data_IF_306902231481
#
_entry.id   IF_306902231481
#
_cell.length_a   1.000
_cell.length_b   1.000
_cell.length_c   1.000
_cell.angle_alpha   90.00
_cell.angle_beta   90.00
_cell.angle_gamma   90.00
#
_symmetry.space_group_name_H-M   'P 1'
#
loop_
_entity.id
_entity.type
_entity.pdbx_description
1 polymer ?
#
# COMPACT_ATOMS: atom_id res chain seq x y z
N UNK A 1 19.84 65.19 52.50
CA UNK A 1 18.72 64.62 52.14
C UNK A 1 18.56 63.65 50.60
N UNK A 2 18.87 62.75 50.37
CA UNK A 2 19.65 61.68 49.02
C UNK A 2 18.23 61.94 48.18
N UNK A 3 18.49 62.24 47.09
CA UNK A 3 17.68 62.09 45.44
C UNK A 3 17.95 60.86 45.33
N UNK A 4 17.55 59.24 45.02
CA UNK A 4 17.93 58.66 44.54
C UNK A 4 17.59 58.49 43.13
N UNK A 5 18.32 58.72 41.69
CA UNK A 5 17.83 58.46 40.41
C UNK A 5 18.39 56.65 39.94
N UNK A 6 16.54 56.53 39.81
CA UNK A 6 16.52 55.07 39.11
C UNK A 6 16.70 55.54 37.30
N UNK A 7 17.72 54.88 37.17
CA UNK A 7 17.89 54.52 35.61
C UNK A 7 17.57 53.43 35.55
N UNK A 8 16.62 53.88 33.92
CA UNK A 8 15.94 52.87 33.91
C UNK A 8 15.96 52.26 32.29
N UNK A 9 17.28 51.27 32.35
CA UNK A 9 17.75 50.83 30.90
C UNK A 9 16.62 50.28 29.69
N UNK A 10 15.75 51.28 29.06
CA UNK A 10 15.19 50.65 27.77
C UNK A 10 15.96 49.90 27.02
N UNK A 11 15.55 48.61 27.05
CA UNK A 11 16.78 47.50 26.10
C UNK A 11 16.03 47.80 24.92
N UNK A 12 16.11 48.12 23.86
CA UNK A 12 15.96 48.79 22.55
C UNK A 12 16.72 47.84 21.64
N UNK A 13 15.68 46.46 21.13
CA UNK A 13 16.20 45.42 20.04
C UNK A 13 15.81 46.09 18.98
N UNK A 14 16.48 46.03 18.11
CA UNK A 14 16.34 46.90 16.72
C UNK A 14 15.83 45.45 15.97
N UNK A 15 14.58 46.23 15.35
CA UNK A 15 13.76 45.59 14.81
C UNK A 15 14.25 45.23 13.13
N UNK A 16 15.15 45.38 13.01
CA UNK A 16 16.05 44.78 11.85
C UNK A 16 16.81 43.26 11.62
N UNK A 17 16.75 42.92 12.71
CA UNK A 17 17.13 41.55 13.43
C UNK A 17 16.09 40.64 13.14
N UNK A 18 15.21 40.95 13.38
CA UNK A 18 13.87 40.11 13.43
C UNK A 18 13.31 40.15 11.88
N UNK A 19 13.62 41.02 11.09
CA UNK A 19 13.57 40.80 9.23
C UNK A 19 14.27 39.74 9.09
N UNK A 20 15.29 39.36 9.60
CA UNK A 20 16.19 38.91 8.91
C UNK A 20 15.77 37.19 9.41
N UNK A 21 15.88 36.77 10.21
CA UNK A 21 15.66 35.33 11.19
C UNK A 21 14.08 35.18 10.59
N UNK A 22 13.30 35.51 9.89
CA UNK A 22 11.84 35.67 9.72
C UNK A 22 12.02 34.32 7.98
N UNK A 23 12.26 34.97 7.23
CA UNK A 23 13.09 34.04 5.81
C UNK A 23 13.83 32.99 6.14
N UNK A 24 14.76 33.11 7.33
CA UNK A 24 15.40 31.51 7.39
C UNK A 24 14.99 30.47 8.01
N UNK A 25 13.79 31.03 8.90
CA UNK A 25 12.78 30.24 9.53
C UNK A 25 12.45 29.47 8.41
N UNK A 26 11.55 30.54 7.74
CA UNK A 26 10.90 29.94 6.50
C UNK A 26 11.51 28.72 5.77
N UNK A 27 12.49 28.83 5.35
CA UNK A 27 13.44 27.99 4.78
C UNK A 27 13.43 26.35 5.26
N UNK A 28 13.76 26.67 6.93
CA UNK A 28 13.79 25.37 7.64
C UNK A 28 12.54 24.29 7.20
N UNK A 29 11.80 25.03 6.88
CA UNK A 29 9.91 24.13 6.95
C UNK A 29 9.64 23.17 5.44
N UNK A 30 10.41 23.98 4.54
CA UNK A 30 10.79 22.85 3.18
C UNK A 30 11.21 21.26 3.09
N UNK A 31 12.23 21.21 4.33
CA UNK A 31 12.73 19.71 4.61
C UNK A 31 12.08 18.75 4.94
N UNK A 32 10.89 18.74 5.47
CA UNK A 32 9.69 18.41 6.40
C UNK A 32 8.60 17.22 4.66
N UNK A 33 8.86 16.56 4.57
CA UNK A 33 8.09 15.48 4.08
C UNK A 33 8.80 14.82 2.44
N UNK A 34 10.00 13.51 2.64
CA UNK A 34 9.88 12.63 2.10
C UNK A 34 10.30 11.53 2.74
N UNK A 35 8.47 11.00 3.00
CA UNK A 35 8.54 9.54 2.53
C UNK A 35 9.51 8.96 1.84
N UNK A 36 10.27 8.56 1.71
CA UNK A 36 10.96 7.67 0.55
C UNK A 36 10.45 6.32 0.44
N UNK A 37 10.00 6.20 -0.74
CA UNK A 37 9.84 4.83 -0.65
C UNK A 37 10.76 3.54 0.05
N UNK A 38 10.42 2.49 0.30
CA UNK A 38 11.78 2.08 0.46
C UNK A 38 12.81 1.73 -1.03
N UNK A 39 13.89 2.26 -0.47
CA UNK A 39 15.13 2.30 -1.28
C UNK A 39 15.63 1.67 -2.23
N UNK A 40 15.02 0.32 -2.02
CA UNK A 40 15.35 -0.69 -3.06
C UNK A 40 14.47 -1.07 -4.10
N UNK A 41 13.59 -0.11 -4.66
CA UNK A 41 12.55 -0.19 -4.97
C UNK A 41 12.28 1.37 -6.32
N UNK A 42 12.08 0.81 -7.55
CA UNK A 42 11.62 1.91 -8.32
C UNK A 42 10.58 1.71 -9.35
N UNK A 43 9.95 2.75 -10.29
CA UNK A 43 9.21 2.43 -10.68
C UNK A 43 9.69 2.39 -12.17
N UNK A 44 8.69 0.93 -12.76
CA UNK A 44 8.98 0.84 -13.73
C UNK A 44 7.36 0.63 -15.09
N UNK A 45 7.66 0.73 -16.44
CA UNK A 45 6.87 0.12 -17.37
C UNK A 45 6.82 -1.26 -17.62
N UNK A 46 5.70 -2.01 -17.80
CA UNK A 46 5.71 -3.68 -18.17
C UNK A 46 4.75 -3.45 -19.40
N UNK A 47 4.52 -4.24 -19.88
CA UNK A 47 3.74 -4.42 -21.34
C UNK A 47 2.41 -5.10 -20.99
N UNK A 48 2.35 -6.44 -19.89
CA UNK A 48 1.86 -7.02 -19.38
C UNK A 48 1.78 -6.95 -17.82
N UNK A 49 0.92 -7.33 -16.43
CA UNK A 49 1.09 -7.26 -15.56
C UNK A 49 1.87 -8.12 -15.18
N UNK A 50 1.68 -9.69 -15.47
CA UNK A 50 2.26 -10.96 -15.27
C UNK A 50 3.79 -10.96 -14.81
N UNK A 51 4.38 -9.43 -15.85
CA UNK A 51 5.63 -9.16 -16.14
C UNK A 51 6.32 -8.19 -14.81
N UNK A 52 5.36 -7.59 -14.15
CA UNK A 52 5.84 -6.91 -12.67
C UNK A 52 5.57 -7.74 -11.58
N UNK A 53 7.03 -8.17 -11.10
CA UNK A 53 7.23 -9.76 -10.33
C UNK A 53 7.43 -8.63 -8.52
N UNK A 54 7.22 -7.27 -8.49
CA UNK A 54 7.01 -6.45 -7.26
C UNK A 54 5.87 -5.37 -8.38
N UNK A 55 5.06 -4.92 -7.08
CA UNK A 55 4.47 -3.76 -7.39
C UNK A 55 3.68 -3.02 -6.46
N UNK A 56 3.11 -2.23 -6.49
CA UNK A 56 2.59 -1.19 -5.22
C UNK A 56 1.04 -0.57 -5.68
N UNK A 57 0.27 -1.24 -4.85
CA UNK A 57 -1.16 -0.56 -5.11
C UNK A 57 -1.83 0.09 -4.22
N UNK A 58 -2.91 0.99 -4.60
CA UNK A 58 -3.09 1.76 -3.82
C UNK A 58 -4.86 1.92 -4.48
N UNK A 59 -5.93 1.95 -3.61
CA UNK A 59 -7.11 2.10 -3.89
C UNK A 59 -8.53 1.89 -2.59
N UNK A 60 -9.30 1.22 -2.39
CA UNK A 60 -10.62 1.45 -1.87
C UNK A 60 -10.89 -0.49 -1.42
N UNK A 61 -11.01 -1.00 -0.08
CA UNK A 61 -11.49 -2.12 -0.16
C UNK A 61 -12.84 -1.99 0.71
N UNK A 62 -14.22 -1.94 -0.11
CA UNK A 62 -15.23 -2.68 0.78
C UNK A 62 -15.38 -4.48 1.24
N UNK A 63 -15.79 -4.31 2.42
CA UNK A 63 -15.85 -5.91 2.61
C UNK A 63 -17.54 -5.78 3.52
N UNK A 64 -18.14 -6.73 3.13
CA UNK A 64 -19.91 -6.62 3.54
C UNK A 64 -20.36 -8.13 4.08
N UNK A 65 -20.40 -8.84 5.38
CA UNK A 65 -20.75 -9.90 5.51
C UNK A 65 -22.42 -10.18 6.07
N UNK A 66 -22.68 -10.80 6.39
CA UNK A 66 -24.11 -10.73 7.18
C UNK A 66 -24.06 -9.75 8.73
N UNK A 67 -23.06 -9.58 8.97
CA UNK A 67 -22.93 -9.03 10.54
C UNK A 67 -22.31 -7.86 10.22
N UNK A 68 -21.06 -7.72 9.35
CA UNK A 68 -20.68 -6.00 9.22
C UNK A 68 -20.90 -5.72 7.89
N UNK A 69 -20.68 -4.33 7.51
CA UNK A 69 -19.85 -3.71 6.48
C UNK A 69 -19.73 -2.42 6.55
N UNK A 70 -18.10 -2.22 5.92
CA UNK A 70 -17.46 -1.23 6.34
C UNK A 70 -16.76 -1.15 4.96
N UNK A 71 -16.01 0.18 4.70
CA UNK A 71 -14.89 0.72 3.76
C UNK A 71 -13.79 1.31 3.80
N UNK A 72 -12.43 0.77 3.34
CA UNK A 72 -11.49 1.22 3.98
C UNK A 72 -10.35 1.97 3.01
N UNK A 73 -9.42 3.24 3.34
CA UNK A 73 -8.45 2.86 2.54
C UNK A 73 -7.42 1.35 2.35
N UNK A 74 -7.29 0.98 0.61
CA UNK A 74 -5.83 0.58 0.69
C UNK A 74 -4.62 0.46 0.44
N UNK A 75 -3.56 -0.15 0.87
CA UNK A 75 -2.09 0.19 0.04
C UNK A 75 -1.71 -1.41 0.13
N UNK A 76 -0.85 -1.60 -1.00
CA UNK A 76 -0.68 -2.85 -0.89
C UNK A 76 0.90 -2.87 -1.52
N UNK A 77 1.91 -3.12 -1.04
CA UNK A 77 3.18 -3.73 -1.48
C UNK A 77 3.42 -5.06 -1.67
N UNK A 78 3.65 -5.55 -2.69
CA UNK A 78 3.66 -6.68 -3.47
C UNK A 78 5.56 -6.50 -3.85
N UNK A 79 5.94 -7.83 -3.30
CA UNK A 79 7.71 -7.98 -3.92
C UNK A 79 7.60 -9.65 -3.89
N UNK A 80 8.54 -10.16 -4.51
CA UNK A 80 8.97 -11.55 -4.57
C UNK A 80 9.01 -12.34 -2.96
N UNK A 81 9.41 -11.60 -2.37
CA UNK A 81 9.54 -12.17 -1.02
C UNK A 81 8.86 -11.39 0.10
N UNK A 82 8.07 -10.47 -0.01
CA UNK A 82 7.74 -9.85 1.02
C UNK A 82 6.10 -9.19 0.91
N UNK A 83 5.33 -9.47 1.33
CA UNK A 83 3.84 -8.53 1.56
C UNK A 83 3.56 -7.36 2.40
N UNK A 84 3.13 -6.51 2.50
CA UNK A 84 2.92 -5.54 3.19
C UNK A 84 1.87 -4.72 2.70
N UNK A 85 0.03 -5.50 3.57
CA UNK A 85 -0.97 -4.85 2.94
C UNK A 85 -1.28 -3.85 4.02
N UNK A 86 -2.13 -2.60 4.17
CA UNK A 86 -2.47 -1.68 4.86
C UNK A 86 -3.78 -1.26 4.79
N UNK A 87 -4.68 -1.54 5.45
CA UNK A 87 -6.09 -1.11 5.98
C UNK A 87 -6.35 0.31 6.49
N UNK A 88 -6.91 1.36 5.80
CA UNK A 88 -6.79 2.79 6.56
C UNK A 88 -8.26 2.76 6.80
N UNK A 89 -8.63 3.98 7.47
CA UNK A 89 -9.95 4.62 7.76
C UNK A 89 -9.75 6.28 6.68
N UNK A 90 -10.87 6.17 6.45
CA UNK A 90 -11.04 7.37 5.12
C UNK A 90 -9.90 8.75 6.10
N UNK A 91 -10.36 8.84 7.10
CA UNK A 91 -8.81 10.18 8.05
C UNK A 91 -7.21 9.23 8.17
N UNK A 92 -7.23 8.20 7.55
CA UNK A 92 -5.77 7.97 7.58
C UNK A 92 -5.36 6.94 9.13
N UNK A 93 -6.12 6.47 9.92
CA UNK A 93 -5.92 5.57 11.16
C UNK A 93 -5.82 3.99 10.38
N UNK A 94 -4.68 3.66 10.83
CA UNK A 94 -4.66 2.24 10.90
C UNK A 94 -5.64 1.62 11.42
N UNK A 95 -6.10 0.78 10.49
CA UNK A 95 -7.15 -0.66 10.80
C UNK A 95 -6.69 -1.74 11.02
N UNK A 96 -5.69 -2.26 9.98
CA UNK A 96 -4.80 -3.47 10.06
C UNK A 96 -3.50 -3.40 9.29
N UNK A 97 -2.19 -3.88 9.68
CA UNK A 97 -1.40 -3.56 8.51
C UNK A 97 -0.88 -5.24 8.74
N UNK A 98 -1.17 -5.82 7.70
CA UNK A 98 -0.24 -7.40 7.70
C UNK A 98 1.35 -7.58 6.79
N UNK A 99 2.40 -7.75 7.50
CA UNK A 99 3.43 -7.50 7.05
C UNK A 99 3.79 -9.14 6.80
N UNK A 100 4.59 -9.98 5.71
CA UNK A 100 5.07 -11.10 5.74
C UNK A 100 6.09 -11.42 4.73
N UNK A 101 6.65 -11.81 5.22
CA UNK A 101 7.90 -12.22 4.51
C UNK A 101 8.91 -13.52 4.86
N UNK A 102 10.50 -14.34 4.20
CA UNK A 102 10.79 -15.35 5.11
C UNK A 102 10.57 -15.50 6.04
N UNK A 103 10.61 -14.83 7.71
CA UNK A 103 11.19 -14.96 8.52
C UNK A 103 9.72 -14.91 9.78
N UNK A 104 8.38 -15.07 8.83
CA UNK A 104 6.83 -15.42 8.88
C UNK A 104 5.90 -13.64 8.73
N UNK A 105 5.00 -13.86 9.70
CA UNK A 105 4.05 -12.49 9.41
C UNK A 105 3.98 -12.36 10.59
N UNK A 106 2.99 -10.81 10.60
CA UNK A 106 2.88 -10.37 11.75
C UNK A 106 1.90 -8.64 11.08
N UNK A 107 0.60 -9.31 12.31
CA UNK A 107 -1.12 -8.70 12.02
C UNK A 107 -0.97 -7.99 12.85
N UNK A 108 -0.79 -6.32 12.53
CA UNK A 108 -1.39 -5.33 13.66
C UNK A 108 -2.71 -5.46 13.50
N UNK A 109 -3.62 -5.04 14.17
CA UNK A 109 -4.98 -5.15 13.94
C UNK A 109 -6.12 -4.55 15.69
N UNK A 110 -6.46 -3.48 15.47
CA UNK A 110 -6.92 -3.08 16.85
C UNK A 110 -6.04 -2.38 17.73
N UNK A 111 -4.58 -2.19 17.21
CA UNK A 111 -3.42 -1.79 18.00
C UNK A 111 -3.01 -3.36 18.90
N UNK A 112 -3.43 -3.87 18.33
CA UNK A 112 -2.83 -5.21 19.09
C UNK A 112 -2.06 -6.32 17.91
N UNK A 113 -0.76 -6.55 18.33
CA UNK A 113 0.57 -7.38 17.32
C UNK A 113 0.56 -8.78 17.47
N UNK A 114 -0.01 -9.25 16.52
CA UNK A 114 0.03 -11.24 16.65
C UNK A 114 1.06 -11.26 15.23
N UNK A 115 1.92 -12.32 15.15
CA UNK A 115 2.83 -13.08 15.12
C UNK A 115 2.58 -14.73 14.68
N UNK A 116 2.82 -15.28 13.37
CA UNK A 116 2.53 -16.63 12.79
C UNK A 116 3.68 -17.01 11.83
N UNK A 117 4.35 -17.92 11.31
CA UNK A 117 4.88 -18.37 10.35
C UNK A 117 4.13 -18.54 9.45
N UNK A 118 2.69 -18.32 9.02
CA UNK A 118 1.50 -18.39 7.96
C UNK A 118 1.00 -17.00 8.13
N UNK A 119 1.10 -16.06 7.17
CA UNK A 119 0.30 -14.69 7.31
C UNK A 119 -1.62 -15.05 7.23
N UNK A 120 -1.85 -16.23 5.99
CA UNK A 120 -3.49 -16.77 6.48
C UNK A 120 -3.66 -16.87 7.29
N UNK A 121 -2.96 -17.73 8.22
CA UNK A 121 -3.79 -18.37 9.85
C UNK A 121 -4.02 -17.11 10.59
N UNK A 122 -3.17 -16.09 10.37
CA UNK A 122 -3.26 -14.52 10.89
C UNK A 122 -4.90 -14.15 11.04
N UNK A 123 -4.96 -14.37 9.43
CA UNK A 123 -5.55 -13.90 9.00
C UNK A 123 -7.48 -14.44 9.60
N UNK A 124 -7.32 -15.33 8.80
CA UNK A 124 -8.20 -16.35 9.35
C UNK A 124 -8.56 -16.62 10.54
N UNK A 125 -7.27 -16.34 11.85
CA UNK A 125 -7.97 -16.75 13.23
C UNK A 125 -7.86 -15.47 14.17
N UNK A 126 -8.32 -13.98 13.32
CA UNK A 126 -8.40 -12.84 13.83
C UNK A 126 -9.37 -11.97 13.36
N UNK A 127 -9.77 -12.30 12.12
CA UNK A 127 -10.51 -11.43 11.59
C UNK A 127 -12.33 -12.65 11.08
N UNK A 128 -13.37 -11.33 11.28
CA UNK A 128 -14.84 -12.49 10.77
C UNK A 128 -14.60 -12.49 9.41
N UNK A 129 -13.83 -11.82 8.76
CA UNK A 129 -14.20 -12.38 7.20
C UNK A 129 -12.47 -12.71 6.66
N UNK A 130 -12.05 -13.59 5.71
CA UNK A 130 -11.06 -13.60 5.50
C UNK A 130 -10.93 -13.69 3.76
N UNK A 131 -9.46 -12.80 3.19
CA UNK A 131 -8.87 -13.03 2.12
C UNK A 131 -8.35 -13.89 1.60
N UNK A 132 -7.95 -15.04 0.59
CA UNK A 132 -7.03 -15.56 -0.23
C UNK A 132 -5.63 -14.82 -0.24
N UNK A 133 -4.70 -14.70 0.59
CA UNK A 133 -3.72 -14.13 0.69
C UNK A 133 -2.54 -14.64 -0.72
N UNK A 134 -2.57 -16.11 -0.48
CA UNK A 134 -2.01 -16.86 -1.88
C UNK A 134 -2.89 -16.19 -3.42
N UNK A 135 -3.69 -15.97 -3.47
CA UNK A 135 -4.34 -16.01 -4.74
C UNK A 135 -4.89 -14.67 -5.30
N UNK A 136 -5.12 -13.64 -4.07
CA UNK A 136 -5.39 -12.40 -4.09
C UNK A 136 -4.31 -11.62 -4.89
N UNK A 137 -3.07 -11.73 -4.99
CA UNK A 137 -2.08 -10.81 -5.31
C UNK A 137 -2.07 -10.90 -7.11
N UNK A 138 -2.83 -12.43 -7.43
CA UNK A 138 -3.00 -12.31 -9.00
C UNK A 138 -3.82 -12.02 -9.65
N UNK A 139 -5.12 -12.28 -8.83
CA UNK A 139 -6.64 -11.88 -8.77
C UNK A 139 -6.42 -10.36 -9.26
N UNK A 140 -5.88 -9.64 -8.20
CA UNK A 140 -6.20 -7.88 -8.45
C UNK A 140 -5.28 -7.54 -10.03
N UNK A 141 -4.67 -8.46 -10.65
CA UNK A 141 -3.64 -7.91 -11.44
C UNK A 141 -4.81 -8.80 -12.85
N UNK A 142 -5.97 -9.26 -12.52
CA UNK A 142 -6.51 -9.65 -13.89
C UNK A 142 -6.06 -11.22 -14.04
N UNK A 143 -5.17 -11.93 -13.05
CA UNK A 143 -4.26 -12.82 -13.52
C UNK A 143 -4.89 -14.11 -12.76
N UNK A 144 -4.79 -15.52 -13.83
CA UNK A 144 -5.39 -16.68 -12.97
C UNK A 144 -4.02 -16.77 -11.77
N UNK A 145 -4.41 -17.58 -10.48
CA UNK A 145 -3.39 -18.08 -9.69
C UNK A 145 -3.30 -19.54 -9.45
N UNK A 146 -4.30 -20.47 -10.09
CA UNK A 146 -3.68 -21.47 -10.31
C UNK A 146 -4.94 -22.08 -11.69
N UNK A 147 -4.28 -23.09 -12.25
CA UNK A 147 -4.28 -23.93 -13.91
C UNK A 147 -5.49 -24.63 -13.59
N UNK A 148 -6.65 -25.09 -12.29
CA UNK A 148 -7.72 -25.34 -12.13
C UNK A 148 -8.82 -24.00 -11.78
N UNK A 149 -8.56 -22.92 -12.22
CA UNK A 149 -9.66 -21.57 -11.91
C UNK A 149 -10.32 -21.75 -13.28
N UNK A 150 -11.67 -21.57 -13.43
CA UNK A 150 -12.77 -21.04 -14.77
C UNK A 150 -12.54 -19.77 -14.95
N UNK A 151 -11.74 -19.14 -15.86
CA UNK A 151 -11.50 -17.68 -16.44
C UNK A 151 -12.30 -17.82 -17.72
N UNK A 152 -13.72 -16.94 -17.51
CA UNK A 152 -14.16 -16.50 -19.10
C UNK A 152 -13.73 -14.84 -19.29
N UNK A 153 -13.44 -14.85 -20.35
CA UNK A 153 -12.43 -13.50 -21.04
C UNK A 153 -13.54 -12.75 -21.64
N UNK A 154 -13.70 -11.59 -21.42
CA UNK A 154 -14.25 -10.18 -22.46
C UNK A 154 -13.81 -10.79 -23.73
N UNK A 155 -14.42 -9.54 -24.71
CA UNK A 155 -14.09 -10.00 -26.59
C UNK A 155 -12.81 -9.02 -26.49
N UNK A 156 -12.28 -8.04 -25.83
CA UNK A 156 -11.08 -7.36 -25.56
C UNK A 156 -9.43 -8.20 -25.13
N UNK A 157 -10.16 -9.59 -24.68
CA UNK A 157 -9.24 -10.76 -24.10
C UNK A 157 -8.80 -10.37 -22.92
N UNK A 158 -9.54 -9.90 -21.86
CA UNK A 158 -9.76 -9.38 -20.67
C UNK A 158 -10.19 -9.93 -19.61
N UNK A 159 -10.03 -10.98 -18.32
CA UNK A 159 -10.62 -11.71 -18.06
C UNK A 159 -11.90 -10.71 -17.42
N UNK A 160 -13.22 -11.67 -17.41
CA UNK A 160 -14.81 -10.66 -17.40
C UNK A 160 -14.75 -11.92 -15.87
N UNK A 161 -14.74 -13.02 -15.81
CA UNK A 161 -14.84 -13.77 -14.49
C UNK A 161 -13.96 -14.60 -14.40
N UNK A 162 -13.59 -15.25 -13.26
CA UNK A 162 -12.81 -16.30 -12.21
C UNK A 162 -13.91 -16.90 -11.23
N UNK A 163 -13.59 -18.13 -11.67
CA UNK A 163 -14.06 -19.41 -9.96
C UNK A 163 -12.82 -19.84 -9.84
N UNK A 164 -12.50 -19.82 -8.43
CA UNK A 164 -11.89 -20.68 -7.85
C UNK A 164 -12.36 -21.96 -6.95
N UNK A 165 -12.62 -23.21 -7.57
CA UNK A 165 -13.46 -24.31 -6.73
C UNK A 165 -12.36 -24.89 -5.80
N UNK A 166 -11.52 -24.33 -5.47
CA UNK A 166 -9.84 -25.68 -4.55
C UNK A 166 -11.04 -25.33 -3.14
N UNK A 167 -11.69 -24.71 -2.84
CA UNK A 167 -12.30 -24.50 -1.61
C UNK A 167 -13.73 -24.35 -1.51
N UNK A 168 -14.64 -24.74 -0.47
CA UNK A 168 -16.26 -24.94 -0.63
C UNK A 168 -16.66 -23.59 0.56
N UNK A 169 -17.40 -22.66 0.37
CA UNK A 169 -18.11 -22.55 -1.31
C UNK A 169 -16.96 -21.99 -1.96
N UNK A 170 -17.22 -21.69 -3.00
CA UNK A 170 -15.60 -21.40 -3.92
C UNK A 170 -15.86 -20.16 -4.23
N UNK A 171 -14.36 -19.08 -4.33
CA UNK A 171 -14.22 -17.83 -4.97
C UNK A 171 -14.63 -17.33 -6.05
N UNK A 172 -15.56 -16.40 -5.94
CA UNK A 172 -16.04 -16.10 -7.59
C UNK A 172 -15.75 -14.43 -7.50
N UNK A 173 -15.27 -14.16 -8.70
CA UNK A 173 -14.18 -12.72 -8.83
C UNK A 173 -14.74 -12.11 -10.37
N UNK A 174 -15.60 -11.00 -9.80
CA UNK A 174 -15.99 -10.76 -11.44
C UNK A 174 -15.10 -9.30 -11.35
N UNK A 175 -14.43 -8.93 -13.08
CA UNK A 175 -14.33 -7.83 -13.13
C UNK A 175 -15.03 -6.74 -14.13
N UNK A 176 -15.38 -5.56 -12.99
CA UNK A 176 -16.08 -4.92 -13.70
C UNK A 176 -15.31 -3.82 -14.51
N UNK A 177 -14.57 -3.58 -14.15
CA UNK A 177 -13.91 -2.57 -15.34
C UNK A 177 -12.33 -2.47 -15.40
N UNK A 178 -11.77 -2.24 -16.24
CA UNK A 178 -10.13 -2.04 -16.41
C UNK A 178 -9.48 -0.78 -16.62
N UNK A 179 -8.04 -0.45 -16.74
CA UNK A 179 -7.64 0.90 -16.64
C UNK A 179 -6.15 0.20 -17.38
N UNK A 180 -5.85 1.62 -17.51
CA UNK A 180 -4.17 1.07 -18.27
C UNK A 180 -3.21 1.70 -17.28
N UNK A 181 -2.47 1.19 -16.31
CA UNK A 181 -1.54 1.95 -15.46
C UNK A 181 0.08 1.05 -15.67
N UNK A 182 1.07 2.36 -15.60
CA UNK A 182 2.48 1.36 -15.65
C UNK A 182 2.63 0.67 -17.25
N UNK A 183 1.99 1.02 -17.97
CA UNK A 183 2.40 0.28 -19.51
C UNK A 183 1.30 -0.90 -19.47
N UNK A 184 0.43 -1.74 -18.53
CA UNK A 184 -0.10 -2.36 -18.08
C UNK A 184 -1.67 -2.60 -18.57
N UNK A 185 -2.70 -3.18 -19.22
CA UNK A 185 -4.00 -3.34 -18.46
C UNK A 185 -3.97 -4.39 -17.60
N UNK A 186 -4.92 -3.59 -16.40
CA UNK A 186 -5.32 -3.95 -14.68
C UNK A 186 -6.72 -3.71 -14.37
N UNK A 187 -7.61 -4.69 -13.59
CA UNK A 187 -8.56 -4.28 -12.85
C UNK A 187 -8.76 -2.87 -12.49
N UNK A 188 -9.86 -2.42 -12.79
CA UNK A 188 -10.37 -1.03 -11.77
C UNK A 188 -10.78 -1.07 -10.79
N UNK A 189 -11.92 -2.17 -11.46
CA UNK A 189 -12.75 -2.22 -10.27
C UNK A 189 -13.08 -4.02 -10.56
N UNK A 190 -13.30 -4.98 -9.18
CA UNK A 190 -13.54 -6.09 -8.94
C UNK A 190 -14.13 -6.49 -7.76
N UNK A 191 -14.84 -7.34 -8.07
CA UNK A 191 -15.51 -8.13 -6.97
C UNK A 191 -15.72 -9.07 -6.84
N UNK A 192 -15.58 -9.74 -5.80
CA UNK A 192 -15.03 -10.91 -5.21
C UNK A 192 -16.24 -11.62 -4.44
N UNK A 193 -16.64 -12.65 -4.61
CA UNK A 193 -17.78 -12.99 -3.70
C UNK A 193 -17.59 -14.57 -2.76
N UNK A 194 -17.66 -15.04 -1.72
CA UNK A 194 -17.51 -16.47 -1.16
C UNK A 194 -18.43 -16.58 0.09
N UNK A 195 -19.35 -17.35 -0.43
CA UNK A 195 -20.68 -17.59 0.43
C UNK A 195 -21.23 -16.04 0.62
N UNK A 196 -21.52 -15.88 2.05
CA UNK A 196 -22.45 -14.31 2.22
C UNK A 196 -21.31 -13.48 2.14
N UNK A 197 -19.55 -13.55 2.04
CA UNK A 197 -18.91 -12.44 2.25
C UNK A 197 -18.90 -11.80 0.75
N UNK A 198 -18.91 -10.86 0.47
CA UNK A 198 -18.62 -9.98 -0.76
C UNK A 198 -17.42 -8.83 -0.22
N UNK A 199 -16.06 -8.97 -1.39
CA UNK A 199 -15.59 -8.07 -1.15
C UNK A 199 -15.71 -7.26 -2.44
N UNK A 200 -15.26 -5.74 -2.39
CA UNK A 200 -15.51 -4.60 -3.76
C UNK A 200 -13.83 -3.93 -3.39
N UNK A 201 -13.49 -4.57 -4.48
CA UNK A 201 -11.27 -3.51 -4.41
C UNK A 201 -11.68 -2.79 -5.63
N UNK A 202 -11.71 -1.55 -5.13
CA UNK A 202 -11.16 -0.26 -6.51
C UNK A 202 -9.77 -0.02 -6.72
N UNK A 203 -9.09 0.01 -7.90
CA UNK A 203 -7.62 0.28 -7.71
C UNK A 203 -7.80 1.81 -8.29
N UNK A 204 -7.04 2.46 -7.26
CA UNK A 204 -7.03 4.20 -8.03
C UNK A 204 -5.40 4.41 -8.43
N UNK A 205 -4.67 3.35 -8.01
CA UNK A 205 -3.05 3.32 -8.44
C UNK A 205 -2.40 2.29 -8.27
N UNK A 206 -1.68 1.94 -9.30
CA UNK A 206 -1.04 0.79 -9.73
C UNK A 206 -0.10 1.14 -9.99
N UNK A 207 1.46 0.51 -9.78
CA UNK A 207 2.63 0.85 -9.62
C UNK A 207 3.19 -0.69 -10.30
N UNK A 208 4.26 -1.09 -11.63
CA UNK A 208 5.10 -1.76 -11.38
C UNK A 208 6.55 -1.32 -10.16
N UNK A 209 7.38 -1.93 -10.19
CA UNK A 209 8.71 -1.85 -9.65
C UNK A 209 9.27 -3.01 -9.85
N UNK A 210 11.00 -2.76 -9.91
CA UNK A 210 11.64 -3.18 -10.37
C UNK A 210 13.07 -3.15 -9.14
N UNK A 211 13.64 -4.07 -8.72
CA UNK A 211 14.80 -3.57 -8.00
C UNK A 211 16.03 -2.54 -8.36
N UNK A 212 16.04 -1.75 -7.62
CA UNK A 212 17.54 -0.74 -8.18
C UNK A 212 19.11 -1.55 -7.87
N UNK A 213 19.07 -1.50 -9.38
CA UNK A 213 20.57 -2.19 -9.31
C UNK A 213 21.62 -1.86 -8.66
N UNK A 214 22.59 -1.45 -7.84
CA UNK A 214 23.56 -1.30 -6.93
C UNK A 214 24.53 -1.09 -8.06
N UNK A 215 24.48 -0.26 -8.94
CA UNK A 215 25.96 -0.24 -9.15
C UNK A 215 26.68 0.08 -8.66
N UNK A 216 27.61 -0.99 -8.70
CA UNK A 216 29.55 -0.67 -7.98
C UNK A 216 30.01 -0.19 -8.77
N UNK A 217 30.00 0.87 -8.37
CA UNK A 217 30.98 1.73 -8.84
C UNK A 217 32.42 1.16 -8.19
N UNK A 218 32.63 0.28 -9.86
CA UNK A 218 34.47 0.51 -10.29
C UNK A 218 35.33 1.09 -9.86
N UNK A 219 35.42 1.95 -8.69
CA UNK A 219 36.30 2.70 -8.75
C UNK A 219 37.43 2.24 -9.30
N UNK A 220 37.95 3.02 -10.57
CA UNK A 220 39.48 2.44 -11.54
C UNK A 220 40.72 2.84 -10.70
N UNK A 221 41.46 2.21 -9.92
CA UNK A 221 42.66 2.27 -9.67
C UNK A 221 42.90 2.41 -10.75
N UNK A 222 43.66 3.11 -11.60
CA UNK A 222 44.82 3.60 -12.40
C UNK A 222 45.92 3.85 -11.74
N UNK A 223 47.29 3.15 -12.42
CA UNK A 223 48.56 3.02 -12.08
C UNK A 223 49.07 4.20 -11.77
#
# INVERSE_FOLDING_TARGET
MIILKYFTKTCFTPLSTLRLLLPLLLLGLLSACSNLPDARWQATQVKHAEQAKAWELKGKLAVKTPEEKFSTNLYWLHTPTTEELRLTTMLGTSVMLLKSGPDGALLELDGEVYRDRDPQRLLDGLSSWSIPLNALPRWVLGLSAADTELVLTNNDGNPQSLEDGSVSPPWQVKYLSWQQQSGADIPRLLKLNRGALELKIQLTEWQALEAQSTLTTKESQQP
#
